data_IF_230699077975
#
_entry.id   IF_230699077975
#
_cell.length_a   1.000
_cell.length_b   1.000
_cell.length_c   1.000
_cell.angle_alpha   90.00
_cell.angle_beta   90.00
_cell.angle_gamma   90.00
#
_symmetry.space_group_name_H-M   'P 1'
#
loop_
_entity.id
_entity.type
_entity.pdbx_description
1 polymer ?
#
# COMPACT_ATOMS: atom_id res chain seq x y z
N UNK A 1 -33.65 -11.55 21.95
CA UNK A 1 -33.15 -11.32 20.84
C UNK A 1 -32.78 -12.52 19.85
N UNK A 2 -32.93 -13.64 19.11
CA UNK A 2 -32.30 -14.48 18.55
C UNK A 2 -31.59 -14.27 17.35
N UNK A 3 -30.19 -13.91 17.31
CA UNK A 3 -29.73 -14.04 15.88
C UNK A 3 -29.99 -14.28 15.03
N UNK A 4 -30.08 -14.26 13.51
CA UNK A 4 -30.80 -15.05 12.82
C UNK A 4 -29.05 -15.78 12.14
N UNK A 5 -28.98 -17.41 12.06
CA UNK A 5 -27.09 -17.71 12.16
C UNK A 5 -26.91 -17.78 10.63
N UNK A 6 -27.45 -17.20 9.47
CA UNK A 6 -27.45 -17.24 8.04
C UNK A 6 -27.17 -15.45 7.95
N UNK A 7 -27.24 -14.51 8.56
CA UNK A 7 -26.79 -13.30 8.43
C UNK A 7 -25.60 -12.83 9.42
N UNK A 8 -25.07 -14.17 10.46
CA UNK A 8 -24.07 -13.85 11.20
C UNK A 8 -22.74 -14.40 10.59
N UNK A 9 -23.22 -15.62 9.70
CA UNK A 9 -22.53 -16.60 9.15
C UNK A 9 -21.98 -15.33 7.86
N UNK A 10 -22.35 -14.28 7.17
CA UNK A 10 -22.36 -13.42 6.11
C UNK A 10 -21.09 -12.33 6.68
N UNK A 11 -21.58 -11.86 7.86
CA UNK A 11 -20.67 -11.05 8.66
C UNK A 11 -19.24 -11.19 8.79
N UNK A 12 -19.30 -12.61 9.52
CA UNK A 12 -18.09 -13.01 9.94
C UNK A 12 -17.14 -13.14 8.51
N UNK A 13 -17.72 -13.79 7.39
CA UNK A 13 -17.30 -14.26 6.13
C UNK A 13 -16.37 -13.05 5.42
N UNK A 14 -17.45 -11.48 5.54
CA UNK A 14 -16.82 -10.19 5.52
C UNK A 14 -15.97 -9.42 6.49
N UNK A 15 -15.98 -10.10 7.19
CA UNK A 15 -14.82 -9.36 8.27
C UNK A 15 -13.43 -9.64 8.44
N UNK A 16 -13.61 -11.36 7.92
CA UNK A 16 -12.70 -12.07 7.65
C UNK A 16 -11.72 -11.84 6.13
N UNK A 17 -12.53 -11.20 5.19
CA UNK A 17 -11.88 -10.94 4.17
C UNK A 17 -11.45 -9.55 4.35
N UNK A 18 -11.95 -8.38 4.95
CA UNK A 18 -11.56 -7.22 5.18
C UNK A 18 -10.26 -7.19 5.93
N UNK A 19 -10.02 -8.09 6.71
CA UNK A 19 -8.38 -8.44 7.99
C UNK A 19 -7.89 -9.09 6.84
N UNK A 20 -8.04 -9.98 5.81
CA UNK A 20 -6.95 -10.34 4.64
C UNK A 20 -6.42 -9.19 4.10
N UNK A 21 -7.37 -8.31 3.16
CA UNK A 21 -7.04 -7.02 2.64
C UNK A 21 -5.89 -6.42 3.67
N UNK A 22 -6.57 -5.94 4.94
CA UNK A 22 -5.39 -5.30 5.85
C UNK A 22 -3.95 -6.23 5.82
N UNK A 23 -4.00 -7.41 6.46
CA UNK A 23 -2.69 -8.21 6.52
C UNK A 23 -2.05 -8.18 4.96
N UNK A 24 -2.62 -7.73 3.61
CA UNK A 24 -2.15 -7.38 2.54
C UNK A 24 -1.36 -6.22 2.22
N UNK A 25 -1.90 -5.23 2.79
CA UNK A 25 -1.52 -3.72 2.75
C UNK A 25 0.00 -3.70 3.81
N UNK A 26 -0.41 -4.37 5.08
CA UNK A 26 0.73 -4.50 5.90
C UNK A 26 1.95 -4.90 5.04
N UNK A 27 2.29 -6.10 4.80
CA UNK A 27 2.84 -6.92 3.72
C UNK A 27 3.60 -5.93 2.58
N UNK A 28 2.83 -5.40 1.99
CA UNK A 28 2.95 -4.36 0.92
C UNK A 28 3.59 -3.26 1.26
N UNK A 29 2.97 -2.28 1.91
CA UNK A 29 4.21 -1.23 2.81
C UNK A 29 5.32 -1.38 3.31
N UNK A 30 5.80 -2.63 4.31
CA UNK A 30 6.24 -3.34 4.43
C UNK A 30 7.33 -3.54 3.37
N UNK A 31 7.16 -4.38 2.36
CA UNK A 31 7.85 -4.25 1.29
C UNK A 31 8.57 -3.32 0.70
N UNK A 32 7.55 -2.22 0.19
CA UNK A 32 8.09 -1.03 -0.22
C UNK A 32 9.05 -0.40 0.40
N UNK A 33 8.87 -0.15 1.61
CA UNK A 33 9.82 0.53 2.68
C UNK A 33 11.60 -0.24 2.54
N UNK A 34 10.96 -1.53 2.40
CA UNK A 34 12.64 -2.17 2.60
C UNK A 34 13.33 -1.91 1.22
N UNK A 35 12.08 -1.96 -0.27
CA UNK A 35 12.69 -1.80 -1.22
C UNK A 35 12.87 0.02 -1.94
N UNK A 36 12.62 0.61 -1.77
CA UNK A 36 12.71 1.99 -1.53
C UNK A 36 13.74 2.49 -0.62
N UNK A 37 13.45 2.48 0.56
CA UNK A 37 14.72 2.79 1.29
C UNK A 37 16.45 1.68 1.24
N UNK A 38 15.89 0.79 0.76
CA UNK A 38 17.41 0.45 0.08
C UNK A 38 18.09 1.59 -1.40
N UNK A 39 17.12 1.92 -1.90
CA UNK A 39 18.01 2.42 -3.24
C UNK A 39 17.59 3.76 -3.13
N UNK A 40 17.02 4.42 -1.71
CA UNK A 40 17.49 5.78 -1.05
C UNK A 40 18.97 6.01 -0.59
N UNK A 41 19.17 4.80 0.05
CA UNK A 41 20.48 4.73 0.45
C UNK A 41 21.87 4.57 -0.26
N UNK A 42 21.53 4.33 -1.75
CA UNK A 42 22.58 3.94 -2.80
C UNK A 42 22.37 5.23 -3.98
N UNK A 43 21.21 6.44 -4.04
CA UNK A 43 21.24 7.56 -4.60
C UNK A 43 21.44 8.59 -4.05
N UNK A 44 21.52 8.59 -2.49
CA UNK A 44 21.21 9.66 -1.23
C UNK A 44 22.25 11.03 -2.01
N UNK A 45 23.23 11.04 -3.01
CA UNK A 45 23.86 12.01 -3.75
C UNK A 45 22.47 13.14 -4.27
N UNK A 46 21.70 12.23 -5.11
CA UNK A 46 20.86 13.19 -6.14
C UNK A 46 19.45 13.14 -5.17
N UNK A 47 19.41 14.44 -4.46
CA UNK A 47 18.17 14.76 -3.71
C UNK A 47 16.68 15.16 -4.69
N UNK A 48 16.96 14.90 -5.81
CA UNK A 48 16.01 15.66 -6.50
C UNK A 48 15.66 14.27 -7.45
N UNK A 49 16.38 13.25 -7.60
CA UNK A 49 15.76 11.98 -8.22
C UNK A 49 15.10 11.14 -6.89
N UNK A 50 15.75 11.24 -5.44
CA UNK A 50 15.16 10.57 -5.11
C UNK A 50 13.66 10.66 -3.89
N UNK A 51 13.11 11.87 -4.58
CA UNK A 51 11.93 13.05 -4.30
C UNK A 51 10.84 12.21 -3.97
N UNK A 52 10.75 11.39 -4.83
CA UNK A 52 9.56 10.46 -5.33
C UNK A 52 9.64 9.49 -4.15
N UNK A 53 10.96 8.89 -4.25
CA UNK A 53 11.44 7.37 -3.59
C UNK A 53 10.85 7.81 -1.89
N UNK A 54 11.38 8.79 -1.67
CA UNK A 54 10.92 9.86 0.14
C UNK A 54 9.30 10.03 -0.08
N UNK A 55 8.56 10.35 -0.91
CA UNK A 55 7.36 10.45 -0.84
C UNK A 55 6.45 9.01 -0.83
N UNK A 56 7.09 8.18 -1.24
CA UNK A 56 6.92 6.65 -1.78
C UNK A 56 7.17 6.13 -0.16
N UNK A 57 8.23 6.41 0.42
CA UNK A 57 8.86 5.83 1.80
C UNK A 57 7.76 6.73 2.70
N UNK A 58 7.47 8.20 2.88
CA UNK A 58 6.49 8.23 3.90
C UNK A 58 4.86 8.09 3.96
N UNK A 59 4.46 7.96 2.47
CA UNK A 59 3.58 7.02 2.47
C UNK A 59 3.24 5.50 2.86
N UNK A 60 3.86 5.08 2.74
CA UNK A 60 4.42 3.76 3.65
C UNK A 60 4.67 3.35 5.22
N UNK A 61 5.19 4.42 5.60
CA UNK A 61 5.08 4.91 7.21
C UNK A 61 3.61 5.20 7.54
N UNK A 62 3.34 6.53 6.80
CA UNK A 62 1.59 6.79 7.24
C UNK A 62 0.66 5.61 7.00
N UNK A 63 0.78 5.05 6.52
CA UNK A 63 -0.10 3.70 5.86
C UNK A 63 0.05 2.40 7.03
N UNK A 64 1.26 2.34 7.89
CA UNK A 64 1.15 1.42 8.64
C UNK A 64 1.00 2.08 10.22
N UNK A 65 1.10 3.18 10.24
CA UNK A 65 0.14 4.36 11.31
C UNK A 65 -0.72 4.46 11.61
N UNK A 66 -1.60 4.64 10.46
CA UNK A 66 -2.78 4.18 10.08
C UNK A 66 -3.49 3.00 10.44
N UNK A 67 -2.50 2.09 9.83
CA UNK A 67 -3.14 0.66 11.07
C UNK A 67 -3.03 0.49 12.33
N UNK A 68 -1.47 1.06 12.45
CA UNK A 68 -1.70 0.60 13.89
C UNK A 68 -2.86 1.72 15.03
N UNK A 69 -3.35 2.86 14.09
CA UNK A 69 -4.21 3.80 15.05
C UNK A 69 -5.56 2.68 15.07
N UNK A 70 -5.82 2.51 13.80
CA UNK A 70 -7.45 1.35 13.77
C UNK A 70 -6.96 -0.39 13.97
N UNK A 71 -5.73 -0.85 14.66
CA UNK A 71 -5.95 -1.89 15.06
C UNK A 71 -7.35 -2.70 15.54
N UNK A 72 -7.71 -1.94 16.70
CA UNK A 72 -8.68 -2.35 17.46
C UNK A 72 -10.12 -2.40 16.82
N UNK A 73 -10.15 -1.06 15.70
CA UNK A 73 -11.24 -1.57 15.05
C UNK A 73 -11.79 -2.31 14.30
N UNK A 74 -12.85 -4.03 14.75
CA UNK A 74 -12.53 -4.95 13.96
C UNK A 74 -14.29 -5.24 13.18
N UNK A 75 -14.69 -3.84 13.09
CA UNK A 75 -15.87 -3.99 12.92
C UNK A 75 -16.34 -3.53 11.29
N UNK A 76 -17.23 -4.05 10.73
CA UNK A 76 -17.12 -4.40 9.13
C UNK A 76 -17.06 -2.78 8.71
N UNK A 77 -17.46 -1.86 9.02
CA UNK A 77 -17.86 -0.52 9.24
C UNK A 77 -16.27 0.37 8.93
N UNK A 78 -16.19 -0.34 10.24
CA UNK A 78 -14.56 -0.03 10.47
C UNK A 78 -13.39 -0.44 9.31
N UNK A 79 -12.98 -1.35 9.17
CA UNK A 79 -12.44 -2.50 8.50
C UNK A 79 -12.64 -1.53 6.96
N UNK A 80 -13.69 -1.80 6.06
CA UNK A 80 -14.07 -1.14 5.58
C UNK A 80 -13.66 0.45 4.89
N UNK A 81 -13.58 1.23 6.14
CA UNK A 81 -13.42 2.69 6.11
C UNK A 81 -11.50 2.35 6.31
N UNK A 82 -10.85 1.78 6.84
CA UNK A 82 -9.36 1.24 7.32
C UNK A 82 -8.84 1.37 5.46
N UNK A 83 -9.68 0.35 4.87
CA UNK A 83 -9.66 -0.19 3.94
C UNK A 83 -9.35 1.25 2.49
N UNK A 84 -10.69 1.49 2.52
CA UNK A 84 -10.32 2.62 1.97
C UNK A 84 -9.19 3.86 1.70
N UNK A 85 -8.64 4.32 3.28
CA UNK A 85 -8.09 5.14 3.59
C UNK A 85 -6.65 4.62 3.01
N UNK A 86 -6.13 3.39 3.41
CA UNK A 86 -4.91 2.33 2.81
C UNK A 86 -5.34 2.10 1.39
N UNK A 87 -5.77 1.98 0.48
CA UNK A 87 -6.34 2.17 -1.13
C UNK A 87 -5.89 3.50 -1.30
N UNK A 88 -6.45 4.66 -0.91
CA UNK A 88 -6.31 6.21 -1.45
C UNK A 88 -4.68 6.26 -1.25
N UNK A 89 -3.94 6.30 0.17
CA UNK A 89 -2.48 6.27 0.04
C UNK A 89 -1.70 4.77 -0.99
N UNK A 90 -2.40 4.01 -1.33
CA UNK A 90 -1.81 3.42 -2.61
C UNK A 90 -2.19 3.88 -3.89
N UNK A 91 -3.16 4.31 -4.24
CA UNK A 91 -3.16 5.24 -5.34
C UNK A 91 -2.35 6.31 -5.48
N UNK A 92 -1.81 6.81 -4.58
CA UNK A 92 -1.00 8.53 -4.22
C UNK A 92 0.34 7.79 -4.94
N UNK A 93 0.78 6.99 -3.80
CA UNK A 93 2.01 6.07 -4.31
C UNK A 93 1.91 5.66 -5.44
N UNK A 94 0.91 4.86 -6.15
CA UNK A 94 1.11 4.15 -7.88
C UNK A 94 1.54 5.47 -8.49
N UNK A 95 0.37 6.51 -8.42
CA UNK A 95 0.76 7.91 -9.05
C UNK A 95 2.32 8.53 -9.12
N UNK A 96 3.05 9.11 -8.38
CA UNK A 96 4.12 9.00 -7.55
C UNK A 96 5.09 8.26 -8.43
N UNK A 97 4.92 6.62 -8.56
CA UNK A 97 5.81 5.74 -9.32
C UNK A 97 5.95 5.64 -10.53
N UNK A 98 4.55 5.79 -11.36
CA UNK A 98 4.27 6.36 -13.01
C UNK A 98 4.94 7.91 -12.93
N UNK A 99 4.94 8.63 -12.44
CA UNK A 99 5.59 9.85 -12.43
C UNK A 99 6.88 9.23 -12.72
N UNK A 100 7.73 8.53 -11.50
CA UNK A 100 9.05 8.68 -11.76
C UNK A 100 9.63 7.65 -12.93
N UNK A 101 8.61 6.32 -12.86
CA UNK A 101 9.10 5.48 -14.40
C UNK A 101 8.70 6.61 -15.52
N UNK A 102 8.15 7.34 -15.49
CA UNK A 102 8.08 8.04 -17.15
C UNK A 102 8.91 9.17 -17.38
N UNK A 103 9.63 9.90 -16.06
CA UNK A 103 10.54 10.33 -15.95
C UNK A 103 12.04 10.20 -16.57
N UNK A 104 11.98 8.51 -15.96
CA UNK A 104 13.39 8.07 -16.25
C UNK A 104 13.25 6.87 -17.07
N UNK A 105 12.04 6.61 -18.03
CA UNK A 105 12.10 5.65 -18.88
C UNK A 105 12.99 5.82 -20.29
N UNK A 106 13.75 6.92 -20.54
CA UNK A 106 14.73 6.50 -21.39
C UNK A 106 15.72 7.15 -21.01
N UNK A 107 16.34 6.80 -19.44
CA UNK A 107 17.96 7.03 -19.09
C UNK A 107 17.69 5.04 -18.32
N UNK A 108 18.48 4.46 -18.93
CA UNK A 108 18.30 2.82 -18.08
C UNK A 108 18.75 3.01 -16.88
N UNK A 109 20.12 3.57 -16.75
CA UNK A 109 20.75 3.72 -15.51
C UNK A 109 20.17 4.44 -14.10
N UNK A 110 18.91 5.00 -14.35
CA UNK A 110 18.01 5.88 -13.36
C UNK A 110 16.62 5.21 -13.47
N UNK A 111 16.42 4.03 -14.46
CA UNK A 111 15.55 3.36 -14.10
C UNK A 111 15.45 1.72 -12.42
N UNK A 112 15.98 1.85 -11.87
CA UNK A 112 17.06 0.96 -10.73
C UNK A 112 15.48 0.25 -10.37
N UNK A 113 15.03 1.41 -9.45
CA UNK A 113 13.87 0.49 -8.23
C UNK A 113 12.16 0.88 -8.69
N UNK A 114 12.29 1.52 -9.92
CA UNK A 114 10.85 1.71 -10.47
C UNK A 114 10.28 0.61 -11.31
N UNK A 115 10.53 0.05 -11.24
CA UNK A 115 10.05 -1.31 -12.38
C UNK A 115 9.47 -2.62 -10.71
N UNK A 116 10.15 -3.04 -10.18
CA UNK A 116 9.90 -3.93 -9.15
C UNK A 116 8.66 -3.18 -8.20
N UNK A 117 9.11 -1.82 -7.59
CA UNK A 117 8.03 -0.87 -6.98
C UNK A 117 6.78 -0.54 -7.94
N UNK A 118 6.50 -0.33 -9.05
CA UNK A 118 5.24 -0.11 -9.81
C UNK A 118 4.72 -1.51 -10.08
N UNK A 119 5.40 -3.05 -10.75
CA UNK A 119 4.71 -4.08 -10.42
C UNK A 119 3.79 -4.58 -9.53
N UNK A 120 4.51 -3.95 -7.97
CA UNK A 120 4.00 -4.40 -6.72
C UNK A 120 2.88 -3.82 -6.23
N UNK A 121 3.00 -2.28 -6.66
CA UNK A 121 1.50 -1.91 -6.59
C UNK A 121 0.46 -1.86 -6.98
N UNK A 122 1.24 -2.23 -8.79
CA UNK A 122 0.00 -2.61 -9.93
C UNK A 122 -0.58 -4.03 -8.98
N UNK A 123 -0.35 -5.28 -8.60
CA UNK A 123 -0.39 -6.24 -8.41
C UNK A 123 -1.46 -6.06 -7.23
N UNK A 124 -0.85 -5.45 -6.01
CA UNK A 124 -1.88 -5.18 -5.37
C UNK A 124 -3.48 -3.95 -5.63
N UNK A 125 -3.43 -3.37 -6.48
CA UNK A 125 -4.34 -2.50 -6.89
C UNK A 125 -5.13 -3.90 -8.09
N UNK A 126 -4.50 -4.44 -8.48
CA UNK A 126 -5.66 -5.77 -8.71
C UNK A 126 -6.09 -6.55 -8.20
N UNK A 127 -5.69 -7.27 -6.79
CA UNK A 127 -5.85 -7.66 -5.77
C UNK A 127 -7.02 -7.36 -5.17
N UNK A 128 -7.12 -6.20 -5.29
CA UNK A 128 -8.40 -5.47 -4.19
C UNK A 128 -10.10 -5.27 -5.49
N UNK A 129 -9.69 -5.86 -6.52
CA UNK A 129 -11.14 -6.41 -6.67
C UNK A 129 -11.30 -7.50 -7.20
N UNK A 130 -10.14 -8.44 -6.80
CA UNK A 130 -10.34 -9.61 -6.76
C UNK A 130 -11.07 -10.17 -5.25
#
# INVERSE_FOLDING_TARGET
MKTNPLTDVSAEKSIARELAKRRAFIVLFIVSIEIVGAFIGLEGDMLAHALDDYAILAISVVALVVIGAMWKKQSLAGLRKQHNILLALLIVALVFQIYAFVAEANDPTDLGNEYPSLTILVLMVINKFI
#
